data_IF_792274845820
#
_entry.id   IF_792274845820
#
_cell.length_a   1.000
_cell.length_b   1.000
_cell.length_c   1.000
_cell.angle_alpha   90.00
_cell.angle_beta   90.00
_cell.angle_gamma   90.00
#
_symmetry.space_group_name_H-M   'P 1'
#
loop_
_entity.id
_entity.type
_entity.pdbx_description
1 polymer ?
#
# COMPACT_ATOMS: atom_id res chain seq x y z
N UNK A 1 3.98 11.48 -37.64
CA UNK A 1 4.94 11.89 -36.95
C UNK A 1 5.17 10.52 -36.42
N UNK A 2 6.44 9.58 -36.61
CA UNK A 2 7.35 8.70 -35.86
C UNK A 2 7.64 9.36 -34.34
N UNK A 3 7.41 8.76 -33.23
CA UNK A 3 8.68 9.00 -32.42
C UNK A 3 9.43 7.55 -32.44
N UNK A 4 10.42 7.90 -32.59
CA UNK A 4 11.78 6.64 -32.15
C UNK A 4 11.70 6.45 -30.64
N UNK A 5 11.98 4.98 -30.26
CA UNK A 5 12.27 5.17 -28.71
C UNK A 5 13.13 3.75 -28.29
N UNK A 6 14.35 4.89 -27.86
CA UNK A 6 15.40 3.76 -27.82
C UNK A 6 16.15 3.18 -26.59
N UNK A 7 14.84 2.62 -25.64
CA UNK A 7 15.01 1.56 -24.28
C UNK A 7 14.23 2.87 -23.51
N UNK A 8 14.65 1.75 -22.14
CA UNK A 8 13.83 2.23 -20.80
C UNK A 8 15.00 1.88 -19.54
N UNK A 9 14.10 2.29 -18.78
CA UNK A 9 14.66 2.34 -17.21
C UNK A 9 13.78 2.73 -16.26
N UNK A 10 13.27 1.62 -16.05
CA UNK A 10 12.09 1.54 -14.30
C UNK A 10 12.73 1.72 -13.54
N UNK A 11 12.71 2.67 -12.41
CA UNK A 11 13.11 2.80 -11.12
C UNK A 11 11.60 2.26 -10.74
N UNK A 12 11.63 0.90 -10.16
CA UNK A 12 10.72 0.62 -8.88
C UNK A 12 11.21 1.17 -7.95
N UNK A 13 10.48 2.22 -7.54
CA UNK A 13 10.54 3.06 -5.88
C UNK A 13 10.40 2.11 -5.01
N UNK A 14 11.50 1.29 -4.94
CA UNK A 14 11.87 0.91 -3.40
C UNK A 14 11.10 1.52 -2.00
N UNK A 15 10.88 3.05 -2.70
CA UNK A 15 10.17 3.98 -1.82
C UNK A 15 8.50 4.12 -1.55
N UNK A 16 8.24 2.60 -2.28
CA UNK A 16 6.90 2.57 -1.52
C UNK A 16 7.08 2.00 0.16
N UNK A 17 8.41 1.68 0.56
CA UNK A 17 8.44 1.32 1.57
C UNK A 17 9.07 2.50 2.66
N UNK A 18 8.55 3.50 2.72
CA UNK A 18 8.85 4.89 3.41
C UNK A 18 8.71 4.16 5.04
N UNK A 19 10.06 4.30 6.16
CA UNK A 19 9.83 4.43 7.13
C UNK A 19 8.75 5.29 8.11
N UNK A 20 8.77 4.87 9.32
CA UNK A 20 7.18 5.14 9.90
C UNK A 20 8.08 6.46 10.04
N UNK A 21 9.47 7.10 10.09
CA UNK A 21 10.02 8.50 10.70
C UNK A 21 10.14 9.79 9.36
N UNK A 22 9.41 8.62 7.71
CA UNK A 22 10.19 9.57 7.00
C UNK A 22 8.66 10.75 6.59
N UNK A 23 8.74 11.79 5.83
CA UNK A 23 7.87 12.75 5.45
C UNK A 23 7.30 11.29 4.26
N UNK A 24 5.89 11.57 4.03
CA UNK A 24 5.17 11.14 3.01
C UNK A 24 4.99 11.99 1.74
N UNK A 25 5.31 11.42 0.83
CA UNK A 25 5.41 12.52 -0.35
C UNK A 25 3.69 12.12 -1.19
N UNK A 26 3.27 13.44 -1.59
CA UNK A 26 2.16 13.52 -2.40
C UNK A 26 1.95 12.81 -3.63
N UNK A 27 0.74 11.59 -3.91
CA UNK A 27 0.56 11.12 -4.95
C UNK A 27 1.46 9.65 -5.22
N UNK A 28 2.01 9.26 -4.04
CA UNK A 28 2.59 7.88 -4.46
C UNK A 28 1.91 7.07 -3.30
N UNK A 29 2.34 5.92 -3.76
CA UNK A 29 1.47 4.54 -2.74
C UNK A 29 2.64 4.15 -1.74
N UNK A 30 1.66 3.68 -0.83
CA UNK A 30 2.98 3.24 0.74
C UNK A 30 2.31 2.12 1.13
N UNK A 31 3.30 1.07 1.40
CA UNK A 31 2.59 0.20 2.28
C UNK A 31 2.85 0.48 4.16
N UNK A 32 1.51 0.22 4.28
CA UNK A 32 1.03 0.79 5.51
C UNK A 32 0.32 -0.46 6.24
N UNK A 33 -0.07 -0.50 7.41
CA UNK A 33 -0.82 -1.40 8.22
C UNK A 33 -1.61 -0.90 8.89
N UNK A 34 -3.05 -1.71 8.92
CA UNK A 34 -4.15 -1.38 9.95
C UNK A 34 -4.03 -2.63 10.53
N UNK A 35 -4.72 -1.89 12.23
CA UNK A 35 -4.44 -3.47 13.27
C UNK A 35 -6.58 -3.28 13.50
N UNK A 36 -6.85 -4.23 13.37
CA UNK A 36 -8.36 -4.83 13.69
C UNK A 36 -8.81 -5.87 13.89
N UNK A 37 -9.92 -6.54 14.22
CA UNK A 37 -10.57 -7.80 15.02
C UNK A 37 -10.51 -8.38 13.69
N UNK A 38 -10.58 -9.80 14.41
CA UNK A 38 -10.65 -11.03 13.25
C UNK A 38 -11.55 -11.09 11.97
N UNK A 39 -12.80 -10.89 12.76
CA UNK A 39 -14.44 -10.45 12.11
C UNK A 39 -14.57 -9.38 10.95
N UNK A 40 -13.54 -8.11 11.72
CA UNK A 40 -13.59 -6.80 10.52
C UNK A 40 -12.64 -6.98 9.55
N UNK A 41 -11.76 -7.87 9.65
CA UNK A 41 -10.53 -8.31 8.41
C UNK A 41 -11.40 -9.07 7.47
N UNK A 42 -12.22 -10.19 8.11
CA UNK A 42 -12.94 -10.47 7.03
C UNK A 42 -13.62 -9.77 6.11
N UNK A 43 -14.51 -8.79 6.96
CA UNK A 43 -15.61 -7.52 5.70
C UNK A 43 -14.68 -7.08 5.49
N UNK A 44 -13.85 -6.34 5.83
CA UNK A 44 -12.97 -5.60 5.14
C UNK A 44 -12.39 -6.10 3.79
N UNK A 45 -11.58 -7.18 3.65
CA UNK A 45 -11.40 -8.17 3.18
C UNK A 45 -12.51 -8.31 2.11
N UNK A 46 -13.82 -8.55 2.33
CA UNK A 46 -14.87 -8.96 1.43
C UNK A 46 -15.37 -7.86 0.68
N UNK A 47 -15.55 -6.73 1.27
CA UNK A 47 -16.51 -5.67 1.31
C UNK A 47 -15.64 -4.09 0.81
N UNK A 48 -14.49 -4.40 1.14
CA UNK A 48 -13.49 -3.15 1.12
C UNK A 48 -13.67 -2.18 2.65
N UNK A 49 -12.46 -1.46 3.01
CA UNK A 49 -12.54 -0.43 3.97
C UNK A 49 -14.19 0.31 4.42
N UNK A 50 -14.75 0.83 6.09
CA UNK A 50 -15.21 2.05 5.62
C UNK A 50 -15.00 2.98 6.50
N UNK A 51 -15.19 4.29 6.18
CA UNK A 51 -14.80 4.88 6.95
C UNK A 51 -15.67 5.06 8.44
N UNK A 52 -14.59 5.59 9.42
CA UNK A 52 -14.71 5.76 10.63
C UNK A 52 -15.80 7.06 10.48
N UNK A 53 -16.91 7.25 11.77
CA UNK A 53 -17.42 8.62 11.53
C UNK A 53 -16.81 9.06 12.31
N UNK A 54 -15.87 9.91 12.80
CA UNK A 54 -14.60 10.61 13.49
C UNK A 54 -13.64 10.27 14.13
N UNK A 55 -12.78 10.97 14.50
CA UNK A 55 -11.31 10.06 14.79
C UNK A 55 -10.44 11.99 14.98
N UNK A 56 -9.39 11.62 15.74
CA UNK A 56 -8.29 12.70 16.03
C UNK A 56 -7.98 13.42 14.63
N UNK A 57 -8.81 13.16 13.70
CA UNK A 57 -8.15 13.62 11.98
C UNK A 57 -9.43 13.73 11.30
N UNK A 58 -10.74 13.41 12.23
CA UNK A 58 -11.80 13.45 11.47
C UNK A 58 -12.15 11.82 11.17
N UNK A 59 -13.61 11.84 10.45
CA UNK A 59 -13.99 10.63 9.55
C UNK A 59 -12.86 10.07 8.24
N UNK A 60 -12.70 8.61 8.51
CA UNK A 60 -11.76 8.26 7.18
C UNK A 60 -10.72 6.70 7.79
N UNK A 61 -10.40 6.55 7.02
CA UNK A 61 -9.41 5.15 7.55
C UNK A 61 -7.88 5.45 8.00
N UNK A 62 -7.86 4.96 9.47
CA UNK A 62 -6.68 5.39 9.95
C UNK A 62 -5.79 3.98 9.93
N UNK A 63 -4.35 4.67 9.12
CA UNK A 63 -3.17 3.58 8.99
C UNK A 63 -1.79 4.02 9.59
N UNK A 64 -1.01 3.28 9.59
CA UNK A 64 0.40 3.53 10.06
C UNK A 64 1.51 2.56 9.30
N UNK A 65 2.56 3.49 8.73
CA UNK A 65 3.41 2.68 8.21
C UNK A 65 4.53 2.19 9.45
N UNK A 66 4.10 2.41 11.38
CA UNK A 66 4.70 1.60 11.90
C UNK A 66 3.82 0.34 11.95
N UNK A 67 3.93 -0.83 11.55
CA UNK A 67 3.72 -2.16 12.29
C UNK A 67 3.31 -2.43 13.40
N UNK A 68 4.21 -2.22 14.24
CA UNK A 68 4.24 -2.60 15.93
C UNK A 68 3.02 -1.45 16.43
N UNK A 69 3.24 -0.20 15.62
CA UNK A 69 1.76 0.42 16.17
C UNK A 69 0.85 -0.03 15.33
N UNK A 70 0.24 -0.49 14.98
CA UNK A 70 -0.59 -1.24 14.30
C UNK A 70 -1.03 -2.55 15.25
N UNK A 71 -0.32 -3.38 15.30
CA UNK A 71 -0.53 -4.60 16.24
C UNK A 71 -1.24 -4.24 17.82
N UNK A 72 -0.88 -2.89 17.77
CA UNK A 72 -1.51 -2.69 19.15
C UNK A 72 -3.08 -2.57 19.46
N UNK A 73 -4.07 -2.69 18.41
CA UNK A 73 -4.99 -2.72 17.27
C UNK A 73 -6.01 -3.22 17.53
N UNK A 74 -7.31 -3.24 17.89
CA UNK A 74 -7.93 -2.58 18.70
C UNK A 74 -7.36 -2.07 20.23
N UNK A 75 -6.91 -1.24 20.70
CA UNK A 75 -6.11 -1.26 21.89
C UNK A 75 -7.48 -2.35 23.24
N UNK A 76 -8.84 -2.39 23.13
CA UNK A 76 -9.39 -3.04 24.16
C UNK A 76 -9.72 -4.11 23.56
N UNK A 77 -8.95 -4.91 22.85
CA UNK A 77 -9.21 -6.37 22.37
C UNK A 77 -8.39 -7.07 22.86
N UNK A 78 -8.89 -8.34 23.00
CA UNK A 78 -8.01 -9.88 23.37
C UNK A 78 -6.90 -9.65 22.31
N UNK A 79 -5.62 -10.32 22.59
CA UNK A 79 -4.82 -10.47 21.23
C UNK A 79 -5.28 -11.83 20.55
N UNK A 80 -6.13 -12.81 21.27
CA UNK A 80 -6.64 -13.75 20.40
C UNK A 80 -7.79 -13.00 19.48
N UNK A 81 -7.87 -12.42 19.27
CA UNK A 81 -9.10 -11.43 17.99
C UNK A 81 -8.11 -10.53 17.20
N UNK A 82 -7.18 -10.11 17.49
CA UNK A 82 -6.29 -9.19 16.88
C UNK A 82 -5.71 -9.29 15.93
N UNK A 83 -5.46 -8.44 14.18
CA UNK A 83 -5.28 -8.83 13.05
C UNK A 83 -4.81 -8.00 13.19
N UNK A 84 -3.51 -8.27 11.88
CA UNK A 84 -2.72 -6.72 11.16
C UNK A 84 -2.91 -6.95 10.02
N UNK A 85 -3.34 -6.11 9.39
CA UNK A 85 -3.53 -5.92 7.96
C UNK A 85 -2.23 -5.39 7.02
N UNK A 86 -1.69 -6.04 5.60
CA UNK A 86 -0.99 -5.43 5.21
C UNK A 86 -1.58 -4.78 4.03
N UNK A 87 -1.11 -2.81 3.65
CA UNK A 87 -2.09 -2.43 2.69
C UNK A 87 -1.27 -1.96 1.90
N UNK A 88 -1.94 -1.37 0.65
CA UNK A 88 -0.87 -0.82 -0.42
C UNK A 88 -2.01 0.62 -0.43
N UNK A 89 -1.62 1.48 -0.26
CA UNK A 89 -2.19 2.74 0.31
C UNK A 89 -1.68 3.96 -0.93
N UNK A 90 -2.73 4.64 -1.68
CA UNK A 90 -2.47 5.86 -2.66
C UNK A 90 -2.60 7.06 -1.45
N UNK A 91 -1.80 7.29 -1.48
CA UNK A 91 -2.08 8.93 -0.43
C UNK A 91 -2.28 10.33 -1.19
N UNK A 92 -2.55 9.60 -2.47
CA UNK A 92 -3.01 10.92 -3.14
C UNK A 92 -2.08 12.65 -2.34
N UNK A 93 -3.08 13.56 -2.53
CA UNK A 93 -2.71 14.83 -1.83
C UNK A 93 -2.78 14.74 -0.55
N UNK A 94 -1.77 15.14 0.18
CA UNK A 94 -1.66 14.92 1.76
C UNK A 94 -1.51 16.04 2.57
N UNK A 95 -1.93 16.22 3.51
CA UNK A 95 -1.82 17.04 3.94
C UNK A 95 -1.24 17.09 5.96
N UNK A 96 -0.12 17.49 5.91
CA UNK A 96 0.41 18.07 7.37
C UNK A 96 -0.44 18.09 8.34
N UNK A 97 -1.09 17.53 9.95
CA UNK A 97 -1.80 18.22 10.83
C UNK A 97 -0.26 17.57 11.63
N UNK A 98 0.19 18.93 12.63
CA UNK A 98 1.65 18.96 13.04
C UNK A 98 1.27 19.85 14.46
N UNK A 99 -0.12 20.05 15.17
CA UNK A 99 -0.06 20.61 16.12
C UNK A 99 -1.02 20.58 16.56
N UNK A 100 -1.98 20.87 17.79
CA UNK A 100 -3.21 20.31 18.30
C UNK A 100 -4.11 21.62 18.03
N UNK A 101 -5.20 21.44 17.75
CA UNK A 101 -6.40 22.23 16.77
C UNK A 101 -5.85 22.67 15.49
N UNK A 102 -4.76 22.12 14.59
CA UNK A 102 -4.65 22.74 13.59
C UNK A 102 -5.86 22.83 12.88
N UNK A 103 -6.02 23.84 11.94
CA UNK A 103 -7.21 24.36 11.59
C UNK A 103 -8.26 23.58 10.52
N UNK A 104 -7.19 22.95 9.95
CA UNK A 104 -7.72 21.80 9.23
C UNK A 104 -7.85 20.27 9.80
N UNK A 105 -7.67 20.01 10.89
CA UNK A 105 -7.25 18.71 11.33
C UNK A 105 -8.39 17.78 11.28
N UNK A 106 -9.88 18.41 11.29
CA UNK A 106 -10.97 17.12 10.49
C UNK A 106 -11.73 17.80 9.56
N UNK A 107 -10.89 18.85 8.63
CA UNK A 107 -11.31 18.93 7.48
C UNK A 107 -10.93 19.58 6.34
N UNK A 108 -9.34 18.79 6.38
CA UNK A 108 -8.69 18.61 5.15
C UNK A 108 -9.27 17.67 3.97
N UNK A 109 -10.09 16.94 4.23
CA UNK A 109 -10.79 16.21 2.91
C UNK A 109 -11.68 17.35 1.77
N UNK A 110 -12.65 18.29 3.31
CA UNK A 110 -13.45 19.47 2.23
C UNK A 110 -12.06 20.51 1.77
N UNK A 111 -10.48 20.03 2.21
CA UNK A 111 -10.20 20.94 1.17
C UNK A 111 -8.98 20.46 -0.09
N UNK A 112 -9.77 19.56 -0.56
CA UNK A 112 -9.71 18.55 -1.94
C UNK A 112 -7.92 17.73 -1.40
N UNK A 113 -7.99 17.40 0.04
CA UNK A 113 -6.58 16.31 0.18
C UNK A 113 -7.10 15.07 0.40
N UNK A 114 -6.77 14.40 0.09
CA UNK A 114 -6.54 12.45 0.10
C UNK A 114 -6.72 11.98 1.73
N UNK A 115 -5.37 12.87 2.14
CA UNK A 115 -4.65 11.93 3.05
C UNK A 115 -4.48 13.11 4.12
N UNK A 116 -4.58 12.82 5.22
CA UNK A 116 -4.02 14.03 6.72
C UNK A 116 -2.93 12.55 7.59
N UNK A 117 -1.92 13.40 7.67
CA UNK A 117 -0.75 12.79 8.29
C UNK A 117 0.25 13.30 9.53
N UNK A 118 0.07 12.88 10.69
CA UNK A 118 0.53 13.41 11.57
C UNK A 118 1.69 13.09 11.57
N UNK A 119 2.93 13.60 11.92
CA UNK A 119 4.54 13.46 11.77
C UNK A 119 4.72 13.08 13.12
N UNK A 120 5.74 12.15 12.87
CA UNK A 120 6.40 11.38 14.25
C UNK A 120 7.07 12.60 15.56
N UNK A 121 6.66 12.30 16.82
CA UNK A 121 7.82 13.22 17.51
C UNK A 121 7.50 14.86 17.63
N UNK A 122 6.03 15.19 16.40
CA UNK A 122 5.41 16.43 16.38
C UNK A 122 5.58 17.69 17.64
N UNK A 123 4.67 16.37 18.53
CA UNK A 123 4.40 16.82 20.16
C UNK A 123 3.17 17.42 20.23
N UNK A 124 2.18 16.85 19.73
CA UNK A 124 0.61 16.68 19.21
C UNK A 124 0.44 16.41 20.89
N UNK A 125 -0.85 16.85 21.77
CA UNK A 125 -1.27 15.87 22.77
C UNK A 125 -1.98 15.12 22.38
N UNK A 126 -3.19 15.05 20.97
CA UNK A 126 -3.74 14.43 20.57
C UNK A 126 -3.15 12.82 20.32
N UNK A 127 -1.25 13.21 19.83
CA UNK A 127 -0.76 11.81 19.84
C UNK A 127 0.08 11.57 20.79
N UNK A 128 -0.24 11.00 22.14
CA UNK A 128 0.39 11.07 23.70
C UNK A 128 1.57 10.34 23.17
N UNK A 129 1.52 9.12 22.32
CA UNK A 129 2.42 8.72 21.54
C UNK A 129 3.66 8.81 20.89
N UNK A 130 3.68 10.02 20.32
CA UNK A 130 4.35 10.63 19.00
C UNK A 130 4.41 9.53 18.12
N UNK A 131 4.01 8.78 17.90
CA UNK A 131 3.92 8.21 16.66
C UNK A 131 3.18 8.46 15.32
N UNK A 132 3.57 8.46 14.28
CA UNK A 132 2.86 9.11 12.97
C UNK A 132 1.60 8.39 12.79
N UNK A 133 0.64 8.59 12.37
CA UNK A 133 -0.68 8.62 12.29
C UNK A 133 -1.34 9.11 10.26
N UNK A 134 -2.13 7.91 9.84
CA UNK A 134 -2.58 8.70 8.14
C UNK A 134 -3.66 8.45 8.49
N UNK A 135 -4.62 9.27 8.29
CA UNK A 135 -6.09 9.08 7.83
C UNK A 135 -6.10 9.32 6.30
N UNK A 136 -6.61 8.32 5.52
CA UNK A 136 -7.34 8.39 4.27
C UNK A 136 -8.77 8.45 4.41
N UNK A 137 -8.95 9.22 3.51
CA UNK A 137 -10.57 9.83 3.45
C UNK A 137 -11.58 8.66 2.66
N UNK A 138 -10.78 8.52 1.22
CA UNK A 138 -11.72 7.33 0.48
C UNK A 138 -10.82 6.46 0.45
N UNK A 139 -12.10 4.77 1.21
CA UNK A 139 -11.68 3.79 1.17
C UNK A 139 -10.97 3.09 0.07
N UNK A 140 -11.52 3.37 -1.29
CA UNK A 140 -11.54 2.79 -2.44
C UNK A 140 -9.83 2.95 -2.63
N UNK A 141 -8.64 3.94 -1.96
CA UNK A 141 -7.47 4.21 -2.15
C UNK A 141 -6.74 3.22 -1.11
N UNK A 142 -7.09 2.04 -0.67
CA UNK A 142 -6.88 1.19 0.22
C UNK A 142 -7.26 0.20 -0.37
N UNK A 143 -5.80 -1.26 -0.85
CA UNK A 143 -6.02 -2.36 -0.81
C UNK A 143 -5.40 -2.80 -0.05
N UNK A 144 -6.21 -3.88 0.82
CA UNK A 144 -5.39 -5.22 1.16
C UNK A 144 -4.71 -6.26 0.23
N UNK A 145 -3.30 -6.27 0.93
CA UNK A 145 -2.18 -6.89 0.12
C UNK A 145 -1.79 -8.22 0.80
N UNK A 146 -1.43 -8.38 2.24
CA UNK A 146 -1.35 -9.45 2.82
C UNK A 146 -2.05 -9.38 4.38
N UNK A 147 -1.37 -10.27 4.73
CA UNK A 147 -2.04 -10.65 6.32
C UNK A 147 -0.80 -10.56 7.13
N UNK A 148 -0.38 -10.12 8.25
CA UNK A 148 1.27 -9.63 8.55
C UNK A 148 1.08 -10.13 10.23
N UNK A 149 -0.24 -10.74 10.85
CA UNK A 149 -0.35 -10.81 11.97
C UNK A 149 -1.64 -11.12 11.95
N UNK A 150 -1.67 -12.65 13.29
CA UNK A 150 -3.68 -12.74 13.31
C UNK A 150 -3.01 -13.67 14.66
N UNK A 151 -4.11 -14.50 15.31
CA UNK A 151 -3.93 -15.03 16.74
C UNK A 151 -3.54 -16.46 16.46
N UNK A 152 -3.81 -17.26 15.24
CA UNK A 152 -3.29 -18.90 15.29
C UNK A 152 -2.99 -18.86 13.62
N UNK A 153 -2.47 -19.52 12.83
CA UNK A 153 -2.19 -19.95 11.85
C UNK A 153 -3.42 -20.73 10.88
N UNK A 154 -4.48 -21.10 11.69
CA UNK A 154 -5.83 -21.40 10.84
C UNK A 154 -6.29 -19.96 10.14
N UNK A 155 -6.63 -19.01 10.94
CA UNK A 155 -6.89 -17.73 10.89
C UNK A 155 -6.19 -16.93 9.91
N UNK A 156 -4.99 -16.84 10.23
CA UNK A 156 -3.75 -16.34 9.20
C UNK A 156 -3.96 -17.28 7.82
N UNK A 157 -4.16 -18.52 7.61
CA UNK A 157 -3.92 -18.93 6.19
C UNK A 157 -5.74 -18.73 5.83
N UNK A 158 -6.77 -18.36 6.77
CA UNK A 158 -7.71 -18.45 6.17
C UNK A 158 -8.11 -16.65 5.28
N UNK A 159 -7.81 -15.87 5.88
CA UNK A 159 -7.67 -14.78 5.87
C UNK A 159 -6.50 -14.28 4.43
N UNK A 160 -5.06 -14.96 3.97
CA UNK A 160 -4.67 -15.18 3.73
C UNK A 160 -4.78 -15.48 2.26
N UNK A 161 -6.02 -16.68 2.26
CA UNK A 161 -6.76 -16.87 1.16
C UNK A 161 -7.65 -16.00 0.71
N UNK A 162 -8.27 -15.64 1.50
CA UNK A 162 -9.52 -14.25 1.09
C UNK A 162 -8.64 -13.39 0.23
N UNK A 163 -7.88 -12.89 0.60
CA UNK A 163 -6.78 -11.79 0.06
C UNK A 163 -6.43 -12.06 -1.21
N UNK A 164 -6.12 -13.57 -1.63
CA UNK A 164 -5.64 -13.98 -2.97
C UNK A 164 -7.08 -14.51 -3.58
N UNK A 165 -8.16 -15.08 -3.53
CA UNK A 165 -9.06 -14.98 -4.11
C UNK A 165 -10.13 -13.78 -4.49
N UNK A 166 -9.77 -12.32 -4.12
CA UNK A 166 -10.12 -11.05 -5.02
C UNK A 166 -9.02 -10.28 -5.24
N UNK A 167 -8.28 -11.05 -6.00
CA UNK A 167 -7.14 -10.87 -7.03
C UNK A 167 -8.15 -11.88 -8.14
N UNK A 168 -8.67 -10.77 -9.31
CA UNK A 168 -9.09 -11.31 -10.42
C UNK A 168 -8.00 -12.63 -11.23
N UNK A 169 -8.79 -13.35 -11.22
CA UNK A 169 -8.07 -14.96 -11.51
C UNK A 169 -7.63 -14.96 -12.58
N UNK A 170 -5.78 -14.96 -11.70
CA UNK A 170 -5.05 -15.10 -12.98
C UNK A 170 -5.29 -17.02 -12.90
N UNK A 171 -5.85 -17.52 -14.02
CA UNK A 171 -6.55 -18.53 -14.20
C UNK A 171 -5.30 -19.31 -13.44
N UNK A 172 -6.12 -20.63 -13.16
CA UNK A 172 -5.13 -21.56 -12.11
C UNK A 172 -4.35 -22.33 -13.53
N UNK A 173 -3.30 -22.99 -12.75
CA UNK A 173 -2.46 -23.68 -12.56
C UNK A 173 -0.27 -23.61 -12.51
N UNK A 174 -0.04 -24.56 -12.05
CA UNK A 174 1.34 -24.64 -12.06
C UNK A 174 2.16 -23.61 -11.60
N UNK A 175 3.33 -24.34 -10.47
CA UNK A 175 4.21 -23.02 -9.86
C UNK A 175 4.57 -21.87 -10.64
N UNK A 176 4.95 -20.63 -10.32
CA UNK A 176 5.27 -19.53 -11.10
C UNK A 176 6.37 -19.84 -11.88
N UNK A 177 6.36 -20.20 -12.90
CA UNK A 177 8.03 -19.81 -13.75
C UNK A 177 8.37 -18.52 -13.54
N UNK A 178 9.85 -18.55 -13.31
CA UNK A 178 10.24 -17.44 -13.54
C UNK A 178 10.62 -16.94 -14.83
N UNK A 179 10.27 -15.63 -15.35
CA UNK A 179 10.89 -15.14 -16.66
C UNK A 179 12.16 -14.84 -16.52
N UNK A 180 13.12 -15.87 -17.38
CA UNK A 180 14.46 -15.52 -17.71
C UNK A 180 14.98 -14.58 -17.29
N UNK A 181 14.37 -13.25 -18.43
CA UNK A 181 14.46 -12.24 -18.76
C UNK A 181 14.43 -11.03 -17.72
N UNK A 182 13.44 -11.02 -17.26
CA UNK A 182 13.17 -9.62 -16.01
C UNK A 182 13.29 -10.50 -14.81
N UNK A 183 13.12 -12.26 -14.60
CA UNK A 183 13.48 -12.24 -13.19
C UNK A 183 12.67 -11.77 -12.36
N UNK A 184 11.55 -11.86 -12.71
CA UNK A 184 9.72 -11.69 -12.28
C UNK A 184 8.87 -13.00 -12.69
N UNK A 185 7.91 -13.62 -11.29
CA UNK A 185 6.95 -14.07 -11.72
C UNK A 185 6.10 -13.85 -12.75
N UNK A 186 6.16 -14.70 -14.00
CA UNK A 186 4.93 -14.50 -15.27
C UNK A 186 3.56 -14.15 -14.51
N UNK A 187 3.23 -13.31 -13.90
CA UNK A 187 1.74 -13.17 -13.11
C UNK A 187 1.57 -11.68 -13.32
N UNK A 188 0.66 -11.06 -14.53
CA UNK A 188 0.32 -11.40 -15.32
C UNK A 188 1.28 -11.50 -16.60
N UNK A 189 0.86 -12.62 -17.37
CA UNK A 189 1.97 -12.79 -18.09
C UNK A 189 2.75 -11.99 -19.33
N UNK A 190 4.16 -11.76 -19.07
CA UNK A 190 4.94 -10.55 -19.79
C UNK A 190 4.80 -11.34 -21.19
N UNK A 191 5.03 -10.36 -22.26
CA UNK A 191 5.49 -10.48 -23.48
C UNK A 191 7.12 -10.48 -23.70
N UNK A 192 7.55 -11.54 -24.28
CA UNK A 192 8.79 -11.30 -24.79
C UNK A 192 9.23 -11.26 -26.23
N UNK A 193 9.60 -10.29 -26.94
CA UNK A 193 9.87 -9.68 -28.49
C UNK A 193 11.32 -9.06 -28.04
N UNK A 194 11.35 -9.70 -29.79
CA UNK A 194 13.25 -8.72 -30.07
C UNK A 194 12.98 -7.05 -29.79
N UNK A 195 13.75 -6.80 -29.67
CA UNK A 195 13.93 -5.39 -29.52
C UNK A 195 14.32 -4.81 -30.85
N UNK A 196 13.09 -4.21 -31.60
CA UNK A 196 12.97 -3.12 -32.99
C UNK A 196 14.31 -2.60 -33.38
N UNK A 197 15.08 -1.81 -32.78
CA UNK A 197 16.30 -1.30 -32.85
C UNK A 197 17.55 -2.63 -32.98
N UNK A 198 17.94 -2.84 -32.00
CA UNK A 198 19.41 -3.53 -31.81
C UNK A 198 18.81 -5.44 -31.98
N UNK A 199 17.90 -5.78 -31.93
CA UNK A 199 17.25 -6.86 -32.07
C UNK A 199 17.45 -8.02 -30.74
N UNK A 200 17.88 -7.23 -29.44
CA UNK A 200 17.83 -8.45 -28.39
C UNK A 200 16.50 -8.91 -28.04
N UNK A 201 16.87 -10.02 -27.69
CA UNK A 201 15.53 -10.68 -27.00
C UNK A 201 15.29 -9.96 -25.45
N UNK A 202 13.77 -9.19 -25.48
CA UNK A 202 13.58 -7.94 -24.45
C UNK A 202 12.16 -8.33 -23.87
N UNK A 203 12.21 -8.42 -22.63
CA UNK A 203 10.74 -8.47 -21.70
C UNK A 203 9.87 -7.19 -21.58
N UNK A 204 8.91 -7.58 -21.80
CA UNK A 204 8.17 -5.74 -21.89
C UNK A 204 8.00 -5.04 -20.50
N UNK A 205 7.95 -6.17 -19.32
CA UNK A 205 8.46 -6.12 -17.67
C UNK A 205 9.92 -5.78 -17.52
N UNK A 206 10.81 -5.85 -18.24
CA UNK A 206 12.49 -5.84 -18.05
C UNK A 206 12.51 -4.83 -16.80
N UNK A 207 13.14 -4.37 -16.51
CA UNK A 207 13.63 -3.26 -15.12
C UNK A 207 14.54 -2.04 -16.26
N UNK A 208 15.30 -2.91 -17.03
CA UNK A 208 16.18 -1.60 -18.10
C UNK A 208 16.62 -2.37 -19.29
N UNK A 209 16.44 -1.83 -20.18
CA UNK A 209 16.89 -1.89 -21.34
C UNK A 209 17.61 -0.53 -22.27
N UNK A 210 19.25 -0.70 -22.57
CA UNK A 210 19.35 0.16 -23.26
C UNK A 210 19.92 -0.61 -24.21
N UNK A 211 18.80 0.20 -25.73
CA UNK A 211 19.22 -0.21 -27.39
C UNK A 211 20.73 0.27 -27.64
N UNK A 212 21.31 -0.33 -28.43
CA UNK A 212 22.84 0.11 -28.72
C UNK A 212 22.71 0.21 -30.50
N UNK A 213 21.29 0.65 -30.68
CA UNK A 213 21.57 0.92 -32.24
C UNK A 213 21.62 2.00 -32.41
N UNK A 214 22.66 2.05 -33.94
CA UNK A 214 23.24 2.84 -34.36
C UNK A 214 23.27 3.06 -35.95
N UNK A 215 21.86 3.57 -35.63
CA UNK A 215 20.81 4.30 -36.53
C UNK A 215 21.54 5.94 -36.55
#
# INVERSE_FOLDING_TARGET
MSISFYGWEVHYDEGHHLRAEQEPKSGKYYIMYHGTKVQDARSIIQNGFRQSSDGMLGPGVYVSRNQKKAERYPLKCKFTDRVVLKLNVDCGKIKKIDSDNHPMQKSWHANGYDTAWVPPHCGMKAVPSGMEEDCVWDPKRIKVIDIVLAPNSTILNELKQLVTNQSPQASASTNPEMCQLCKSEIVPGHTVQPCWGCGQTICTLMPKHKCNHRG
#
